data_IF_637093369548
#
_entry.id   IF_637093369548
#
_cell.length_a   1.000
_cell.length_b   1.000
_cell.length_c   1.000
_cell.angle_alpha   90.00
_cell.angle_beta   90.00
_cell.angle_gamma   90.00
#
_symmetry.space_group_name_H-M   'P 1'
#
loop_
_entity.id
_entity.type
_entity.pdbx_description
1 polymer ?
#
# COMPACT_ATOMS: atom_id res chain seq x y z
N UNK A 1 -27.70 -1.22 -27.12
CA UNK A 1 -27.34 -0.64 -26.13
C UNK A 1 -25.62 0.34 -25.88
N UNK A 2 -25.89 1.60 -26.29
CA UNK A 2 -24.04 2.32 -26.35
C UNK A 2 -23.66 1.17 -24.68
N UNK A 3 -22.49 1.05 -25.56
CA UNK A 3 -21.13 0.29 -24.71
C UNK A 3 -20.59 1.50 -24.23
N UNK A 4 -20.51 1.39 -22.91
CA UNK A 4 -19.75 2.38 -22.09
C UNK A 4 -18.16 2.94 -22.39
N UNK A 5 -18.45 3.98 -22.13
CA UNK A 5 -17.05 4.97 -22.29
C UNK A 5 -16.24 5.01 -21.18
N UNK A 6 -15.15 4.36 -21.07
CA UNK A 6 -14.30 4.22 -20.04
C UNK A 6 -12.96 5.31 -20.12
N UNK A 7 -13.19 6.25 -18.94
CA UNK A 7 -11.65 7.06 -19.26
C UNK A 7 -10.78 5.95 -18.71
N UNK A 8 -9.86 6.37 -19.41
CA UNK A 8 -8.63 5.52 -18.83
C UNK A 8 -7.20 6.63 -18.68
N UNK A 9 -6.95 7.25 -17.55
CA UNK A 9 -6.18 7.71 -17.24
C UNK A 9 -4.70 7.48 -17.37
N UNK A 10 -3.99 7.78 -18.31
CA UNK A 10 -2.28 7.67 -18.40
C UNK A 10 -1.74 7.21 -17.17
N UNK A 11 -0.90 6.04 -17.01
CA UNK A 11 0.13 5.84 -15.77
C UNK A 11 1.15 5.30 -16.78
N UNK A 12 2.01 5.70 -16.26
CA UNK A 12 3.85 5.10 -16.65
C UNK A 12 4.43 5.32 -15.63
N UNK A 13 5.15 4.23 -14.60
CA UNK A 13 5.83 4.47 -13.65
C UNK A 13 7.13 3.85 -13.85
N UNK A 14 8.52 4.12 -13.15
CA UNK A 14 9.84 3.28 -13.28
C UNK A 14 9.49 2.76 -11.50
N UNK A 15 9.36 1.88 -11.94
CA UNK A 15 9.54 1.10 -10.45
C UNK A 15 10.29 1.38 -9.54
N UNK A 16 10.77 0.47 -8.21
CA UNK A 16 11.73 0.51 -7.24
C UNK A 16 12.43 -0.14 -8.04
N UNK A 17 11.96 -1.77 -8.50
CA UNK A 17 13.24 -2.71 -8.81
C UNK A 17 13.66 -2.09 -10.63
N UNK A 18 13.63 -1.29 -11.12
CA UNK A 18 13.87 -0.79 -12.72
C UNK A 18 13.43 -0.87 -13.57
N UNK A 19 11.83 -1.65 -13.15
CA UNK A 19 11.13 -1.97 -14.40
C UNK A 19 10.23 -0.96 -14.75
N UNK A 20 9.67 -1.04 -15.52
CA UNK A 20 8.74 -0.58 -16.08
C UNK A 20 7.09 -0.71 -15.62
N UNK A 21 6.17 0.03 -15.54
CA UNK A 21 4.79 -0.42 -15.37
C UNK A 21 3.67 0.50 -15.59
N UNK A 22 3.09 -0.25 -16.70
CA UNK A 22 1.38 0.26 -16.96
C UNK A 22 0.60 -0.23 -16.91
N UNK A 23 -0.48 -0.06 -16.00
CA UNK A 23 -2.00 -0.76 -16.04
C UNK A 23 -2.82 -0.15 -17.38
N UNK A 24 -2.71 1.12 -17.69
CA UNK A 24 -3.10 2.06 -18.59
C UNK A 24 -3.16 1.49 -19.90
N UNK A 25 -1.80 1.23 -20.24
CA UNK A 25 -1.58 0.33 -21.49
C UNK A 25 -2.12 -0.60 -22.07
N UNK A 26 -2.39 -1.69 -20.87
CA UNK A 26 -2.34 -3.13 -20.63
C UNK A 26 -4.27 -2.74 -20.52
N UNK A 27 -4.77 -1.84 -20.32
CA UNK A 27 -6.44 -1.61 -20.43
C UNK A 27 -6.92 -1.50 -21.70
N UNK A 28 -6.22 -0.45 -22.41
CA UNK A 28 -6.55 -0.13 -23.63
C UNK A 28 -5.94 -1.52 -24.38
N UNK A 29 -5.46 -2.00 -24.64
CA UNK A 29 -5.53 -3.30 -25.38
C UNK A 29 -6.70 -4.22 -24.89
N UNK A 30 -6.78 -4.70 -23.86
CA UNK A 30 -8.23 -5.36 -23.53
C UNK A 30 -9.38 -4.69 -24.30
N UNK A 31 -9.63 -3.69 -23.80
CA UNK A 31 -10.39 -2.96 -24.32
C UNK A 31 -10.98 -3.27 -25.88
N UNK A 32 -9.78 -2.87 -26.27
CA UNK A 32 -9.35 -3.21 -27.99
C UNK A 32 -10.42 -4.47 -28.59
N UNK A 33 -9.90 -5.31 -27.66
CA UNK A 33 -9.63 -6.30 -27.90
C UNK A 33 -11.91 -7.15 -27.74
N UNK A 34 -12.21 -6.52 -26.96
CA UNK A 34 -13.56 -6.59 -26.05
C UNK A 34 -13.94 -5.52 -27.30
N UNK A 35 -14.13 -4.55 -28.04
CA UNK A 35 -14.67 -3.83 -28.44
C UNK A 35 -15.18 -2.38 -27.92
N UNK A 36 -14.59 -2.11 -26.63
CA UNK A 36 -15.16 -1.48 -25.57
C UNK A 36 -14.79 0.07 -25.73
N UNK A 37 -15.28 0.90 -25.77
CA UNK A 37 -14.47 2.34 -26.65
C UNK A 37 -13.98 2.66 -24.88
N UNK A 38 -12.33 3.12 -24.75
CA UNK A 38 -11.54 4.20 -24.13
C UNK A 38 -11.66 5.20 -24.44
N UNK A 39 -11.26 6.16 -23.81
CA UNK A 39 -10.84 7.75 -23.46
C UNK A 39 -9.31 8.04 -22.99
N UNK A 40 -8.32 7.34 -23.17
CA UNK A 40 -6.98 8.51 -23.04
C UNK A 40 -7.24 9.26 -22.03
N UNK A 41 -7.14 9.81 -20.97
CA UNK A 41 -7.11 11.23 -19.99
C UNK A 41 -5.84 11.13 -19.63
N UNK A 42 -5.43 12.72 -19.51
CA UNK A 42 -4.40 12.80 -18.44
C UNK A 42 -4.39 13.82 -17.67
N UNK A 43 -4.61 14.03 -16.14
CA UNK A 43 -4.90 15.05 -15.73
C UNK A 43 -3.62 15.85 -15.16
N UNK A 44 -2.60 15.65 -15.40
CA UNK A 44 -1.66 16.71 -15.59
C UNK A 44 -1.47 17.24 -16.70
N UNK A 45 -2.11 17.03 -17.95
CA UNK A 45 -1.63 18.02 -18.70
C UNK A 45 -1.56 19.62 -18.80
N UNK A 46 -1.22 20.53 -19.52
CA UNK A 46 -1.29 21.25 -19.57
C UNK A 46 -2.50 22.06 -20.99
N UNK A 47 -2.89 21.12 -21.87
CA UNK A 47 -3.32 21.36 -22.96
C UNK A 47 -4.81 21.48 -22.62
N UNK A 48 -5.26 20.95 -21.48
CA UNK A 48 -6.70 20.67 -21.42
C UNK A 48 -7.08 19.78 -19.88
N UNK A 49 -7.98 20.53 -19.21
CA UNK A 49 -8.68 20.58 -17.76
C UNK A 49 -9.06 18.70 -17.67
N UNK A 50 -8.69 18.25 -16.85
CA UNK A 50 -8.85 16.84 -16.17
C UNK A 50 -10.49 16.60 -16.06
N UNK A 51 -10.62 17.35 -15.70
CA UNK A 51 -12.18 17.18 -15.39
C UNK A 51 -13.42 17.14 -16.33
N UNK A 52 -12.96 18.28 -17.71
CA UNK A 52 -13.66 18.15 -19.10
C UNK A 52 -13.07 17.07 -19.51
N UNK A 53 -11.85 16.71 -19.09
CA UNK A 53 -11.46 15.31 -20.38
C UNK A 53 -12.90 14.16 -20.04
N UNK A 54 -12.81 13.87 -18.35
CA UNK A 54 -13.85 13.09 -17.83
C UNK A 54 -15.74 13.31 -18.37
N UNK A 55 -15.82 14.23 -18.96
CA UNK A 55 -17.37 14.62 -19.74
C UNK A 55 -17.74 13.56 -20.56
N UNK A 56 -18.84 12.74 -19.94
CA UNK A 56 -19.49 12.16 -20.99
C UNK A 56 -18.75 10.72 -20.93
N UNK A 57 -18.25 10.05 -20.11
CA UNK A 57 -17.16 9.04 -19.91
C UNK A 57 -18.52 8.40 -18.81
N UNK A 58 -18.61 7.10 -18.91
CA UNK A 58 -19.71 5.95 -17.92
C UNK A 58 -18.50 5.26 -16.50
N UNK A 59 -17.35 5.27 -16.92
CA UNK A 59 -16.69 4.89 -16.22
C UNK A 59 -15.20 5.79 -15.93
N UNK A 60 -14.29 5.54 -15.09
CA UNK A 60 -12.99 5.80 -14.88
C UNK A 60 -11.61 4.71 -14.15
N UNK A 61 -10.94 4.75 -15.27
CA UNK A 61 -9.81 3.80 -14.19
C UNK A 61 -8.01 4.57 -14.31
N UNK A 62 -7.85 4.53 -13.11
CA UNK A 62 -6.61 5.24 -12.95
C UNK A 62 -5.31 4.18 -12.08
N UNK A 63 -4.70 3.47 -12.30
CA UNK A 63 -3.58 3.35 -11.80
C UNK A 63 -2.51 4.14 -11.51
N UNK A 64 -2.46 4.48 -10.17
CA UNK A 64 -1.34 4.96 -9.84
C UNK A 64 -0.08 4.78 -8.45
N UNK A 65 0.90 5.25 -8.48
CA UNK A 65 2.21 4.71 -7.71
C UNK A 65 2.10 5.93 -6.82
N UNK A 66 3.54 5.18 -5.44
CA UNK A 66 3.01 6.03 -3.97
C UNK A 66 3.57 7.63 -3.98
N UNK A 67 4.57 7.84 -5.12
CA UNK A 67 5.07 9.30 -5.00
C UNK A 67 3.80 10.47 -5.04
N UNK A 68 3.59 11.12 -3.74
CA UNK A 68 2.94 12.42 -3.66
C UNK A 68 2.47 13.49 -4.75
N UNK A 69 3.61 13.82 -5.45
CA UNK A 69 3.27 14.59 -6.69
C UNK A 69 2.14 13.54 -8.04
N UNK A 70 2.08 12.27 -7.87
CA UNK A 70 1.45 11.59 -7.98
C UNK A 70 0.07 11.07 -7.30
N UNK A 71 -0.06 10.71 -6.35
CA UNK A 71 -0.88 9.75 -5.38
C UNK A 71 -2.14 10.96 -4.93
N UNK A 72 -0.99 12.21 -4.75
CA UNK A 72 -2.28 13.05 -3.75
C UNK A 72 -3.10 13.88 -4.95
N UNK A 73 -3.06 14.11 -6.32
CA UNK A 73 -3.71 14.45 -7.11
C UNK A 73 -4.70 13.48 -7.21
N UNK A 74 -4.29 12.27 -7.37
CA UNK A 74 -4.94 10.75 -8.00
C UNK A 74 -6.17 10.81 -6.67
N UNK A 75 -6.04 10.97 -5.46
CA UNK A 75 -6.87 10.58 -4.37
C UNK A 75 -7.42 11.42 -4.47
N UNK A 76 -7.77 12.92 -4.39
CA UNK A 76 -8.57 13.85 -4.72
C UNK A 76 -9.32 14.11 -5.10
N UNK A 77 -8.78 13.44 -6.45
CA UNK A 77 -10.11 13.13 -7.51
C UNK A 77 -10.98 12.38 -7.84
N UNK A 78 -10.42 11.18 -7.28
CA UNK A 78 -11.33 9.63 -6.93
C UNK A 78 -12.20 9.91 -6.02
N UNK A 79 -11.70 11.15 -4.98
CA UNK A 79 -12.47 10.89 -3.44
C UNK A 79 -13.80 12.34 -3.91
N UNK A 80 -13.18 13.15 -4.98
CA UNK A 80 -14.33 14.04 -5.61
C UNK A 80 -15.24 13.39 -6.43
N UNK A 81 -14.86 12.51 -7.28
CA UNK A 81 -15.46 11.84 -8.23
C UNK A 81 -16.72 11.03 -7.34
N UNK A 82 -16.08 10.33 -6.33
CA UNK A 82 -17.13 9.24 -5.39
C UNK A 82 -17.93 10.12 -4.80
N UNK A 83 -18.04 11.86 -4.32
CA UNK A 83 -19.16 12.47 -4.00
C UNK A 83 -19.79 13.08 -4.68
N UNK A 84 -19.96 13.56 -5.95
CA UNK A 84 -20.62 14.29 -7.01
C UNK A 84 -20.91 13.41 -7.91
N UNK A 85 -20.30 12.29 -8.42
CA UNK A 85 -20.08 12.16 -10.01
C UNK A 85 -21.16 9.81 -9.48
N UNK A 86 -21.65 9.33 -10.43
CA UNK A 86 -22.23 8.14 -11.01
C UNK A 86 -21.70 7.16 -11.78
N UNK A 87 -20.43 7.81 -12.04
CA UNK A 87 -19.72 7.05 -12.95
C UNK A 87 -18.67 5.80 -12.19
N UNK A 88 -18.94 4.75 -12.50
CA UNK A 88 -17.50 3.46 -12.03
C UNK A 88 -16.05 4.30 -11.76
N UNK A 89 -15.91 3.62 -10.21
CA UNK A 89 -14.33 4.53 -10.70
C UNK A 89 -13.08 3.42 -9.76
N UNK A 90 -12.09 2.52 -11.24
CA UNK A 90 -10.94 2.02 -9.95
C UNK A 90 -9.54 3.16 -10.23
N UNK A 91 -9.11 2.79 -8.74
CA UNK A 91 -9.74 2.25 -7.75
C UNK A 91 -10.32 3.37 -7.21
N UNK A 92 -11.73 2.83 -6.34
CA UNK A 92 -12.62 3.23 -5.69
C UNK A 92 -11.73 4.45 -4.14
N UNK A 93 -12.76 4.95 -3.59
CA UNK A 93 -12.55 5.82 -2.44
C UNK A 93 -12.10 4.84 -1.42
N UNK A 94 -12.66 3.36 -1.15
CA UNK A 94 -13.01 2.69 0.02
C UNK A 94 -11.12 1.79 -0.30
N UNK A 95 -10.62 1.65 -1.64
CA UNK A 95 -9.56 1.02 -2.00
C UNK A 95 -8.28 1.99 -1.87
N UNK A 96 -8.66 2.91 -1.62
CA UNK A 96 -7.04 4.16 -1.31
C UNK A 96 -7.12 5.45 -0.29
N UNK A 97 -8.15 5.25 0.22
CA UNK A 97 -8.38 6.42 1.29
C UNK A 97 -7.26 6.20 2.41
N UNK A 98 -6.96 5.02 2.63
CA UNK A 98 -5.79 4.79 3.68
C UNK A 98 -4.87 4.36 2.96
N UNK A 99 -4.22 4.68 2.08
CA UNK A 99 -2.98 4.73 0.83
C UNK A 99 -1.89 5.16 1.64
N UNK A 100 -0.65 4.52 1.46
CA UNK A 100 0.55 4.98 2.46
C UNK A 100 0.53 5.98 3.32
N UNK A 101 -0.43 5.82 4.53
CA UNK A 101 -0.50 6.29 5.61
C UNK A 101 -1.05 4.82 6.60
N UNK A 102 -0.15 4.76 7.46
CA UNK A 102 0.01 3.01 8.31
C UNK A 102 -1.01 3.85 9.44
N UNK A 103 -1.27 5.45 9.77
CA UNK A 103 -2.14 5.53 10.75
C UNK A 103 -3.46 5.50 10.13
N UNK A 104 -3.74 5.94 9.07
CA UNK A 104 -5.24 5.65 8.74
C UNK A 104 -5.39 3.89 8.74
N UNK A 105 -4.31 3.51 7.97
CA UNK A 105 -4.58 1.88 7.97
C UNK A 105 -4.77 1.61 9.51
N UNK A 106 -3.49 1.91 10.43
CA UNK A 106 -4.21 1.14 11.93
C UNK A 106 -5.96 1.54 12.15
N UNK A 107 -5.74 2.84 12.09
CA UNK A 107 -7.40 3.12 12.57
C UNK A 107 -8.56 2.18 12.04
N UNK A 108 -8.43 1.90 10.36
CA UNK A 108 -9.30 1.05 9.71
C UNK A 108 -9.29 -0.47 10.24
N UNK A 109 -8.41 -0.99 10.40
CA UNK A 109 -7.99 -1.95 11.02
C UNK A 109 -8.51 -2.62 12.41
N UNK A 110 -7.71 -1.40 12.83
CA UNK A 110 -8.52 -1.89 14.58
C UNK A 110 -9.89 -1.85 14.34
N UNK A 111 -10.54 -0.32 13.51
CA UNK A 111 -11.74 -0.57 14.09
C UNK A 111 -12.65 -1.60 13.07
N UNK A 112 -11.91 -1.97 12.52
CA UNK A 112 -12.92 -3.29 12.07
C UNK A 112 -12.37 -4.79 12.40
N UNK A 113 -11.86 -4.71 13.42
CA UNK A 113 -11.86 -5.79 14.14
C UNK A 113 -10.81 -6.91 13.61
N UNK A 114 -9.75 -6.41 12.71
CA UNK A 114 -8.90 -7.00 11.70
C UNK A 114 -7.48 -7.25 13.04
N UNK A 115 -6.89 -8.17 12.78
CA UNK A 115 -5.91 -9.18 13.89
C UNK A 115 -4.62 -8.25 13.25
N UNK A 116 -4.18 -7.48 14.05
CA UNK A 116 -3.18 -6.32 13.59
C UNK A 116 -2.25 -6.51 15.26
N UNK A 117 -0.83 -6.63 14.87
CA UNK A 117 0.12 -6.53 16.11
C UNK A 117 -0.07 -5.46 17.00
N UNK A 118 -0.07 -5.01 17.99
CA UNK A 118 -0.29 -4.26 18.99
C UNK A 118 0.19 -2.39 18.82
N UNK A 119 -0.39 -1.69 18.19
CA UNK A 119 0.15 -0.51 17.58
C UNK A 119 -0.58 0.51 18.57
N UNK A 120 0.18 1.77 18.64
CA UNK A 120 -0.15 2.75 19.76
C UNK A 120 0.53 3.91 18.72
N UNK A 121 -0.52 4.84 18.56
CA UNK A 121 -0.42 6.17 17.97
C UNK A 121 -0.95 6.78 19.11
N UNK A 122 0.20 7.89 19.22
CA UNK A 122 -0.14 9.09 20.33
C UNK A 122 0.45 10.27 19.82
N UNK A 123 -0.50 11.14 19.76
CA UNK A 123 -0.74 12.65 19.24
C UNK A 123 -0.34 13.92 20.05
N UNK A 124 0.32 13.38 21.68
CA UNK A 124 0.88 14.36 22.40
C UNK A 124 2.04 14.11 22.87
N UNK A 125 2.57 14.72 22.36
CA UNK A 125 4.42 14.51 23.03
C UNK A 125 4.71 14.25 24.76
N UNK A 126 3.09 14.65 25.57
CA UNK A 126 3.25 14.07 26.79
C UNK A 126 3.12 12.51 26.97
N UNK A 127 2.01 12.38 26.54
CA UNK A 127 1.35 10.70 26.40
C UNK A 127 2.57 9.52 25.79
N UNK A 128 3.42 10.59 24.72
CA UNK A 128 4.28 9.73 24.20
C UNK A 128 5.93 9.42 24.82
N UNK A 129 6.00 10.54 26.11
CA UNK A 129 7.08 10.14 26.49
C UNK A 129 6.99 9.71 28.07
N UNK A 130 5.32 9.11 28.40
CA UNK A 130 5.05 8.71 29.43
C UNK A 130 4.75 7.52 28.73
N UNK A 131 4.55 6.65 28.00
CA UNK A 131 4.24 5.82 27.01
C UNK A 131 5.67 5.25 26.53
N UNK A 132 6.69 5.59 26.67
CA UNK A 132 8.41 5.19 26.63
C UNK A 132 8.99 5.17 27.59
N UNK A 133 8.83 5.81 28.77
CA UNK A 133 9.11 5.82 30.15
C UNK A 133 8.14 4.57 30.79
N UNK A 134 7.03 4.15 30.57
CA UNK A 134 6.30 3.23 31.19
C UNK A 134 6.57 2.12 30.48
N UNK A 135 7.13 2.01 28.84
CA UNK A 135 7.25 0.64 28.52
C UNK A 135 7.69 0.06 29.25
N UNK A 136 7.35 -1.36 29.09
CA UNK A 136 7.96 -2.85 29.87
C UNK A 136 8.46 -3.63 29.10
N UNK A 137 8.40 -3.49 27.62
CA UNK A 137 8.96 -3.84 26.82
C UNK A 137 9.41 -3.75 25.65
N UNK A 138 10.86 -4.51 25.07
CA UNK A 138 11.89 -3.82 24.04
C UNK A 138 11.98 -4.80 23.60
N UNK A 139 12.80 -4.68 22.48
CA UNK A 139 12.41 -3.81 21.27
C UNK A 139 10.96 -3.04 20.93
N UNK A 140 10.82 -2.31 20.19
CA UNK A 140 9.28 -1.45 19.45
C UNK A 140 9.76 -1.40 17.69
N UNK A 141 8.62 -1.19 17.47
CA UNK A 141 9.18 -1.06 15.41
C UNK A 141 8.52 0.49 15.66
N UNK A 142 9.40 1.44 15.64
CA UNK A 142 9.26 2.88 15.11
C UNK A 142 8.36 2.93 13.38
N UNK A 143 7.70 3.41 12.92
CA UNK A 143 6.94 3.26 11.80
C UNK A 143 6.59 5.03 11.19
N UNK A 144 7.22 5.64 10.16
CA UNK A 144 6.31 6.79 9.71
C UNK A 144 5.47 6.44 9.26
N UNK A 145 4.39 7.19 8.71
CA UNK A 145 2.90 7.04 8.05
C UNK A 145 3.11 6.73 7.19
N UNK A 146 4.42 7.72 5.92
CA UNK A 146 4.25 7.22 4.81
C UNK A 146 5.65 6.45 4.38
N UNK A 147 5.76 5.57 3.44
CA UNK A 147 6.99 4.78 2.71
C UNK A 147 7.13 3.41 2.04
N UNK A 148 7.82 3.28 1.24
CA UNK A 148 8.04 2.31 0.78
C UNK A 148 9.07 1.41 1.52
N UNK A 149 9.30 -0.23 0.61
CA UNK A 149 10.67 -0.81 0.98
C UNK A 149 11.21 -0.75 2.29
N UNK A 150 10.28 -0.90 3.13
CA UNK A 150 10.72 -0.84 4.65
C UNK A 150 11.63 0.91 5.06
N UNK A 151 11.80 1.79 4.34
CA UNK A 151 11.89 2.86 4.59
C UNK A 151 10.97 3.10 5.64
N UNK A 152 12.03 4.23 6.21
CA UNK A 152 10.80 5.14 7.87
C UNK A 152 10.08 3.70 8.62
N UNK A 153 11.25 2.65 8.75
CA UNK A 153 10.99 1.60 9.84
C UNK A 153 12.21 1.01 10.71
N UNK A 154 12.26 1.08 11.74
CA UNK A 154 12.68 1.09 12.55
C UNK A 154 12.85 0.16 13.78
N UNK A 155 13.66 -0.59 14.22
CA UNK A 155 13.38 -1.70 15.45
C UNK A 155 14.36 -0.21 16.15
N UNK A 156 13.49 0.29 17.78
CA UNK A 156 13.84 0.59 18.89
C UNK A 156 14.45 -0.20 19.65
N UNK A 157 15.41 -0.07 20.63
CA UNK A 157 15.68 -1.52 21.56
C UNK A 157 15.94 -0.62 23.03
N UNK A 158 15.62 0.21 22.95
CA UNK A 158 15.49 0.87 24.15
C UNK A 158 14.71 2.30 24.81
N UNK A 159 14.43 2.77 26.11
CA UNK A 159 14.08 4.04 26.03
C UNK A 159 14.26 5.02 25.73
N UNK A 160 16.26 5.23 25.83
CA UNK A 160 17.04 6.37 25.32
C UNK A 160 16.87 6.52 23.59
N UNK A 161 16.71 5.19 23.31
CA UNK A 161 16.24 5.62 21.52
C UNK A 161 14.89 6.10 21.85
N UNK A 162 14.09 5.71 21.99
CA UNK A 162 12.24 5.99 21.97
C UNK A 162 12.63 7.72 22.37
N UNK A 163 13.40 8.30 23.44
CA UNK A 163 13.40 9.35 23.57
C UNK A 163 14.20 10.35 22.07
N UNK A 164 14.44 9.87 22.18
CA UNK A 164 15.34 10.98 20.74
C UNK A 164 14.12 10.79 19.55
N UNK A 165 13.62 9.94 19.37
CA UNK A 165 12.09 9.85 18.15
C UNK A 165 11.17 10.37 18.89
N UNK A 166 10.84 10.39 19.52
CA UNK A 166 9.72 11.71 20.45
C UNK A 166 10.31 13.14 20.15
N UNK A 167 11.80 13.71 20.93
CA UNK A 167 12.34 14.76 20.42
C UNK A 167 12.56 15.39 18.94
N UNK A 168 12.37 14.12 18.16
CA UNK A 168 12.09 14.98 16.67
C UNK A 168 10.66 15.00 16.41
N UNK A 169 10.16 13.99 16.31
CA UNK A 169 8.61 14.06 15.94
C UNK A 169 8.19 14.96 16.36
N UNK A 170 7.97 15.25 18.02
CA UNK A 170 7.30 16.45 18.53
C UNK A 170 8.25 17.54 17.86
N UNK A 171 9.29 17.35 18.01
CA UNK A 171 10.19 19.10 17.62
C UNK A 171 10.34 19.18 16.70
N UNK A 172 11.61 18.82 15.40
CA UNK A 172 11.74 19.63 14.20
C UNK A 172 10.92 18.63 13.06
N UNK A 173 10.66 17.68 13.46
CA UNK A 173 9.86 16.71 12.25
C UNK A 173 11.00 16.21 11.55
N UNK A 174 10.32 14.83 10.45
CA UNK A 174 11.43 14.64 9.57
C UNK A 174 10.64 14.23 8.21
N UNK A 175 11.24 13.86 7.09
CA UNK A 175 10.81 13.28 6.18
C UNK A 175 11.18 11.71 6.53
N UNK A 176 12.48 11.49 6.31
CA UNK A 176 13.02 10.32 6.65
C UNK A 176 13.67 10.04 7.76
N UNK A 177 13.71 8.31 8.32
CA UNK A 177 14.76 8.08 9.37
C UNK A 177 16.14 8.22 8.93
N UNK A 178 16.88 8.81 9.99
CA UNK A 178 18.31 8.70 9.45
C UNK A 178 18.89 7.29 9.48
N UNK A 179 20.05 7.08 8.73
CA UNK A 179 20.60 6.01 8.16
C UNK A 179 21.11 5.22 9.33
N UNK A 180 21.08 3.76 9.41
CA UNK A 180 21.16 3.84 10.31
C UNK A 180 22.91 3.52 10.89
N UNK A 181 23.76 3.08 12.03
CA UNK A 181 25.40 2.71 11.97
C UNK A 181 26.08 3.89 12.14
N UNK A 182 25.63 4.80 12.28
CA UNK A 182 26.51 6.50 12.18
C UNK A 182 26.44 7.03 13.92
N UNK A 183 27.58 7.07 14.46
CA UNK A 183 27.33 8.15 15.86
C UNK A 183 26.75 9.47 14.84
N UNK A 184 26.03 9.76 16.24
CA UNK A 184 25.63 11.58 15.60
C UNK A 184 24.54 11.57 14.33
N UNK A 185 24.07 10.30 14.10
CA UNK A 185 22.74 10.29 12.75
C UNK A 185 21.92 11.49 12.91
N UNK A 186 21.31 11.69 13.72
CA UNK A 186 20.61 12.71 14.04
C UNK A 186 21.00 13.96 13.79
N UNK A 187 22.75 14.54 14.34
CA UNK A 187 22.73 15.67 13.70
C UNK A 187 23.27 15.39 12.24
N UNK A 188 24.05 14.75 11.57
CA UNK A 188 24.22 14.87 10.23
C UNK A 188 23.06 15.12 8.99
N UNK A 189 21.76 14.28 9.98
CA UNK A 189 20.30 14.28 9.29
C UNK A 189 20.06 15.89 9.07
N UNK A 190 20.45 16.89 10.13
CA UNK A 190 19.81 18.22 10.11
C UNK A 190 20.71 18.60 9.45
N UNK A 191 22.06 18.78 9.10
CA UNK A 191 23.10 19.36 8.79
C UNK A 191 22.04 19.30 6.99
N UNK A 192 22.22 17.52 6.45
CA UNK A 192 21.51 17.35 5.37
C UNK A 192 20.01 18.06 4.83
N UNK A 193 19.46 18.52 5.81
CA UNK A 193 18.11 18.72 5.58
C UNK A 193 18.39 20.40 5.83
N UNK A 194 19.06 21.07 6.64
CA UNK A 194 19.34 22.28 6.61
C UNK A 194 19.87 22.80 4.90
N UNK A 195 20.66 21.69 4.24
CA UNK A 195 21.46 21.93 3.04
C UNK A 195 20.55 21.95 1.91
N UNK A 196 19.65 21.04 2.01
CA UNK A 196 18.77 20.63 1.32
C UNK A 196 17.54 22.43 1.19
N UNK A 197 17.60 22.41 1.94
CA UNK A 197 15.95 23.43 2.07
C UNK A 197 17.05 24.46 1.45
N UNK A 198 18.53 24.87 1.61
CA UNK A 198 19.17 25.98 1.39
C UNK A 198 18.96 26.17 -0.41
N UNK A 199 18.92 24.96 -1.24
CA UNK A 199 19.34 23.98 -2.52
C UNK A 199 18.05 24.28 -3.30
N UNK A 200 16.93 24.63 -1.85
CA UNK A 200 15.81 24.24 -2.82
C UNK A 200 15.67 22.90 -3.37
N UNK A 201 16.23 21.91 -3.10
CA UNK A 201 15.67 20.77 -3.46
C UNK A 201 14.38 20.11 -3.50
N UNK A 202 13.88 19.98 -4.48
CA UNK A 202 12.17 19.30 -3.92
C UNK A 202 12.02 18.13 -3.67
N UNK A 203 11.30 17.72 -2.81
CA UNK A 203 10.98 16.35 -1.98
C UNK A 203 9.58 15.83 -2.36
N UNK A 204 9.67 14.69 -3.17
CA UNK A 204 7.87 14.27 -2.82
C UNK A 204 8.09 12.69 -1.88
N UNK A 205 8.47 13.52 -0.88
CA UNK A 205 8.64 12.83 0.72
C UNK A 205 7.22 13.50 1.90
N UNK A 206 6.65 12.37 2.07
CA UNK A 206 5.59 13.14 3.26
C UNK A 206 6.43 13.81 4.14
N UNK A 207 6.19 14.46 4.96
CA UNK A 207 6.86 15.56 6.48
C UNK A 207 5.87 15.24 7.92
N UNK A 208 7.04 14.15 8.62
CA UNK A 208 6.32 13.51 9.81
C UNK A 208 6.42 14.19 10.70
N UNK A 209 5.40 14.65 11.26
CA UNK A 209 5.97 15.62 12.86
C UNK A 209 4.16 15.23 13.29
N UNK A 210 4.22 15.44 14.51
CA UNK A 210 2.97 15.65 15.54
C UNK A 210 2.59 14.17 15.93
N UNK A 211 3.64 13.38 16.37
CA UNK A 211 2.63 11.77 16.08
C UNK A 211 4.11 10.98 16.62
N UNK A 212 3.62 10.03 17.38
CA UNK A 212 4.27 8.85 17.29
C UNK A 212 3.53 7.38 16.88
N UNK A 213 4.01 6.54 16.27
CA UNK A 213 3.28 5.40 15.96
C UNK A 213 4.57 4.24 16.18
N UNK A 214 4.21 3.55 17.73
CA UNK A 214 4.65 2.00 17.87
C UNK A 214 4.27 1.21 17.41
N UNK A 215 4.84 -0.06 17.20
CA UNK A 215 4.27 -1.22 17.05
C UNK A 215 4.82 -2.53 17.80
N UNK A 216 4.73 -3.11 18.25
CA UNK A 216 5.20 -4.34 19.06
C UNK A 216 6.13 -5.23 17.94
N UNK A 217 7.38 -5.93 18.00
CA UNK A 217 8.43 -6.13 17.44
C UNK A 217 7.44 -7.44 18.02
N UNK A 218 7.56 -8.14 16.87
CA UNK A 218 7.45 -10.03 16.34
C UNK A 218 8.28 -10.82 16.17
N UNK A 219 9.26 -11.40 17.30
CA UNK A 219 10.07 -12.25 16.85
C UNK A 219 10.16 -13.49 16.00
N UNK A 220 10.80 -13.87 15.50
CA UNK A 220 10.84 -15.73 14.88
C UNK A 220 9.88 -15.56 13.34
N UNK A 221 10.12 -14.84 12.94
CA UNK A 221 9.35 -14.11 11.16
C UNK A 221 10.55 -14.07 10.70
N UNK A 222 10.87 -15.24 9.97
CA UNK A 222 12.00 -15.37 8.83
C UNK A 222 11.34 -14.62 7.43
N UNK A 223 10.33 -14.84 7.28
CA UNK A 223 9.24 -14.39 6.08
C UNK A 223 8.02 -13.33 6.53
N UNK A 224 7.77 -12.68 5.52
CA UNK A 224 6.44 -12.01 5.50
C UNK A 224 5.16 -12.87 4.32
N UNK A 225 4.23 -13.04 4.48
CA UNK A 225 3.68 -13.66 3.67
C UNK A 225 2.34 -12.48 2.59
N UNK A 226 2.94 -12.17 1.68
CA UNK A 226 2.16 -10.99 0.80
C UNK A 226 1.41 -11.36 0.02
N UNK A 227 0.04 -11.16 0.73
CA UNK A 227 -1.46 -11.46 -0.34
C UNK A 227 -1.88 -10.01 -0.90
N UNK A 228 -1.85 -10.32 -2.59
CA UNK A 228 -2.76 -9.42 -3.25
C UNK A 228 -4.05 -10.03 -3.68
N UNK A 229 -4.97 -9.27 -3.30
CA UNK A 229 -6.45 -9.55 -3.40
C UNK A 229 -7.12 -8.74 -4.58
N UNK A 230 -7.37 -9.09 -5.53
CA UNK A 230 -8.49 -8.71 -6.46
C UNK A 230 -9.39 -9.68 -6.64
N UNK A 231 -10.74 -8.34 -6.41
CA UNK A 231 -12.04 -8.88 -6.29
C UNK A 231 -11.94 -10.33 -5.57
N UNK A 232 -12.25 -11.62 -6.14
CA UNK A 232 -12.42 -12.61 -5.38
C UNK A 232 -11.25 -13.64 -5.44
N UNK A 233 -10.13 -13.16 -6.38
CA UNK A 233 -8.80 -13.69 -6.12
C UNK A 233 -7.47 -13.18 -5.36
N UNK A 234 -6.60 -14.58 -4.84
CA UNK A 234 -5.99 -14.03 -4.02
C UNK A 234 -4.55 -14.67 -4.67
N UNK A 235 -3.69 -13.58 -4.67
CA UNK A 235 -2.38 -13.65 -5.54
C UNK A 235 -1.09 -13.51 -4.16
N UNK A 236 -0.25 -14.97 -4.21
CA UNK A 236 0.04 -14.68 -2.61
C UNK A 236 1.74 -15.66 -2.63
N UNK A 237 2.80 -14.86 -1.92
CA UNK A 237 4.08 -15.23 -2.08
C UNK A 237 4.32 -14.94 -0.61
N UNK A 238 5.68 -15.81 -0.01
CA UNK A 238 6.34 -15.59 0.97
C UNK A 238 7.99 -13.70 0.21
N UNK A 239 8.24 -13.45 1.10
CA UNK A 239 9.32 -12.50 1.34
C UNK A 239 10.01 -12.74 2.45
N UNK A 240 11.34 -13.26 2.33
CA UNK A 240 12.26 -13.77 2.91
C UNK A 240 12.96 -11.96 3.56
N UNK A 241 13.23 -12.57 4.68
CA UNK A 241 14.34 -10.81 5.55
C UNK A 241 15.51 -10.68 4.52
N UNK A 242 15.95 -9.96 4.98
CA UNK A 242 17.40 -9.73 4.42
C UNK A 242 18.29 -9.87 5.66
N UNK A 243 19.59 -10.66 4.95
CA UNK A 243 20.91 -10.75 5.84
C UNK A 243 20.84 -9.83 6.98
N UNK A 244 20.41 -10.35 8.31
CA UNK A 244 20.93 -9.35 9.63
C UNK A 244 19.90 -8.25 9.99
N UNK A 245 18.73 -8.60 8.72
CA UNK A 245 17.59 -7.87 9.15
C UNK A 245 16.45 -8.29 9.26
N UNK A 246 15.55 -7.64 10.40
CA UNK A 246 13.70 -8.36 10.59
C UNK A 246 12.71 -7.47 9.68
N UNK A 247 13.34 -7.31 8.53
CA UNK A 247 12.44 -6.69 7.33
C UNK A 247 12.58 -7.29 6.24
N UNK A 248 11.66 -7.61 5.83
CA UNK A 248 11.34 -8.89 4.47
C UNK A 248 11.31 -7.62 3.45
N UNK A 249 10.51 -6.82 3.30
CA UNK A 249 10.47 -5.44 2.20
C UNK A 249 11.41 -5.31 1.09
N UNK A 250 10.92 -5.00 0.14
CA UNK A 250 12.34 -4.80 -0.82
C UNK A 250 13.80 -5.49 -0.56
N UNK A 251 13.59 -7.10 0.34
CA UNK A 251 14.38 -7.49 0.15
C UNK A 251 14.84 -8.45 -1.53
N UNK A 252 14.05 -8.36 -2.38
CA UNK A 252 14.35 -8.96 -3.19
C UNK A 252 14.37 -10.35 -3.19
N UNK A 253 14.20 -11.42 -2.28
CA UNK A 253 13.99 -12.80 -1.76
C UNK A 253 12.32 -13.19 -2.07
N UNK A 254 11.91 -13.50 -3.00
CA UNK A 254 10.51 -13.86 -2.90
C UNK A 254 10.49 -15.33 -3.45
N UNK A 255 9.51 -16.15 -2.48
CA UNK A 255 9.50 -17.44 -3.13
C UNK A 255 7.66 -17.63 -3.16
N UNK A 256 7.54 -18.14 -4.44
CA UNK A 256 6.58 -18.02 -5.43
C UNK A 256 5.60 -19.57 -4.62
N UNK A 257 6.08 -20.50 -4.08
CA UNK A 257 5.51 -21.74 -3.81
C UNK A 257 4.20 -21.48 -3.22
N UNK A 258 3.24 -22.05 -3.90
CA UNK A 258 1.92 -22.08 -3.70
C UNK A 258 1.43 -22.93 -2.27
N UNK A 259 2.47 -24.00 -2.16
CA UNK A 259 2.04 -25.10 -0.61
C UNK A 259 2.54 -24.31 0.26
N UNK A 260 3.68 -23.18 0.39
CA UNK A 260 4.03 -22.84 1.55
C UNK A 260 2.97 -21.92 2.01
N UNK A 261 2.02 -21.40 0.94
CA UNK A 261 0.81 -20.24 1.69
C UNK A 261 -0.18 -20.98 2.57
N UNK A 262 -0.57 -20.67 3.68
CA UNK A 262 -1.27 -21.15 4.87
C UNK A 262 -2.21 -20.29 4.78
N UNK A 263 -3.50 -21.47 4.46
CA UNK A 263 -5.00 -21.60 4.57
C UNK A 263 -5.78 -19.86 5.38
N UNK A 264 -4.77 -20.17 7.00
CA UNK A 264 -5.50 -19.30 7.80
C UNK A 264 -4.75 -17.77 7.37
N UNK A 265 -3.75 -17.56 6.21
CA UNK A 265 -3.25 -15.96 5.76
C UNK A 265 -4.09 -15.49 5.15
N UNK A 266 -4.62 -16.58 3.73
CA UNK A 266 -5.65 -16.37 2.92
C UNK A 266 -6.86 -15.79 3.05
N UNK A 267 -7.52 -16.46 4.29
CA UNK A 267 -8.42 -16.18 4.68
C UNK A 267 -8.80 -15.03 5.71
N UNK A 268 -7.76 -14.52 6.15
CA UNK A 268 -7.70 -13.48 6.75
C UNK A 268 -7.55 -12.18 5.67
N UNK A 269 -6.58 -12.57 4.99
CA UNK A 269 -6.66 -11.57 3.16
C UNK A 269 -8.06 -11.34 3.06
N UNK A 270 -8.81 -12.44 2.40
CA UNK A 270 -9.97 -12.54 2.02
C UNK A 270 -11.13 -11.34 2.93
N UNK A 271 -11.14 -12.13 4.13
CA UNK A 271 -12.22 -11.40 5.24
C UNK A 271 -11.68 -9.73 4.93
N UNK A 272 -9.82 -9.61 5.21
CA UNK A 272 -10.03 -8.24 5.16
C UNK A 272 -10.45 -7.38 3.99
N UNK A 273 -10.06 -7.69 2.59
CA UNK A 273 -10.72 -7.28 1.74
C UNK A 273 -12.45 -7.08 1.56
N UNK A 274 -13.50 -8.17 2.32
CA UNK A 274 -14.50 -8.07 1.85
C UNK A 274 -15.49 -7.22 2.88
N UNK A 275 -14.34 -7.07 4.51
CA UNK A 275 -14.58 -6.24 5.06
C UNK A 275 -14.82 -4.59 4.77
N UNK A 276 -13.21 -4.61 4.08
CA UNK A 276 -12.86 -3.13 3.80
C UNK A 276 -14.04 -2.44 2.51
N UNK A 277 -14.00 -3.69 1.80
CA UNK A 277 -14.58 -3.47 0.47
C UNK A 277 -14.09 -2.58 -0.47
N UNK A 278 -13.04 -3.26 -0.55
CA UNK A 278 -11.58 -2.79 -1.16
C UNK A 278 -11.80 -4.00 -2.79
N UNK A 279 -11.71 -3.30 -4.26
CA UNK A 279 -11.69 -3.34 -5.32
C UNK A 279 -10.25 -4.49 -5.24
N UNK A 280 -8.95 -4.00 -4.55
CA UNK A 280 -8.00 -4.69 -4.82
C UNK A 280 -7.20 -4.14 -3.57
N UNK A 281 -6.33 -5.29 -3.17
CA UNK A 281 -5.35 -4.78 -1.61
C UNK A 281 -4.63 -5.64 -1.47
N UNK A 282 -3.47 -5.34 -1.20
CA UNK A 282 -2.55 -6.15 -1.10
C UNK A 282 -1.96 -6.29 0.73
N UNK A 283 -1.88 -7.31 1.20
CA UNK A 283 -1.31 -7.26 3.01
C UNK A 283 -0.33 -7.76 2.91
N UNK A 284 0.38 -7.52 4.28
CA UNK A 284 1.57 -7.97 4.64
C UNK A 284 1.04 -8.51 5.95
N UNK A 285 1.32 -10.33 5.97
CA UNK A 285 1.12 -10.85 7.08
C UNK A 285 2.32 -11.51 7.86
N UNK A 286 2.23 -11.36 8.77
CA UNK A 286 3.04 -11.76 9.94
C UNK A 286 2.92 -12.80 10.92
N UNK A 287 3.48 -13.71 11.74
CA UNK A 287 2.62 -14.93 13.08
C UNK A 287 3.13 -13.80 14.01
N UNK A 288 1.82 -13.97 15.14
CA UNK A 288 1.97 -13.72 17.10
C UNK A 288 1.49 -14.99 17.09
N UNK A 289 2.62 -15.14 17.88
CA UNK A 289 2.60 -16.81 18.46
C UNK A 289 1.47 -18.13 17.54
N UNK A 290 1.97 -18.07 16.12
CA UNK A 290 1.61 -18.78 15.59
C UNK A 290 -0.10 -18.44 14.97
N UNK A 291 -0.77 -17.35 15.11
CA UNK A 291 -1.70 -16.80 14.53
C UNK A 291 -0.99 -16.04 13.62
N UNK A 292 -2.09 -15.43 12.63
CA UNK A 292 -1.90 -14.66 11.33
C UNK A 292 -2.21 -13.06 11.71
N UNK A 293 -1.55 -12.10 11.75
CA UNK A 293 -1.51 -10.70 11.90
C UNK A 293 -1.03 -9.87 10.73
N UNK A 294 -1.89 -8.70 10.37
CA UNK A 294 -1.88 -7.82 9.27
C UNK A 294 -0.95 -6.94 9.89
N UNK A 295 0.26 -6.79 9.23
CA UNK A 295 1.09 -5.43 9.79
C UNK A 295 0.89 -4.22 8.51
N UNK A 296 0.70 -4.33 7.88
CA UNK A 296 0.39 -3.38 6.49
C UNK A 296 -0.70 -3.81 5.29
N UNK A 297 -0.99 -3.13 5.14
CA UNK A 297 -2.21 -3.18 3.70
C UNK A 297 -1.68 -1.97 2.93
N UNK A 298 -1.81 -2.20 1.06
CA UNK A 298 -1.59 -1.08 0.31
C UNK A 298 -2.44 -1.61 -0.24
N UNK A 299 -3.04 -0.50 -1.10
CA UNK A 299 -3.31 -0.53 -2.83
C UNK A 299 -2.20 -1.18 -3.55
N UNK A 300 -1.15 -0.21 -3.20
CA UNK A 300 -0.06 -0.43 -4.48
C UNK A 300 0.47 -1.91 -4.10
N UNK A 301 1.14 -1.83 -5.05
CA UNK A 301 1.77 -3.59 -5.33
C UNK A 301 2.86 -3.39 -6.97
N UNK A 302 3.68 -4.07 -6.39
CA UNK A 302 4.65 -4.54 -8.04
C UNK A 302 3.95 -5.41 -9.15
N UNK A 303 3.09 -5.12 -9.80
CA UNK A 303 2.30 -6.07 -10.54
C UNK A 303 3.14 -7.23 -11.26
N UNK A 304 4.86 -7.42 -11.94
CA UNK A 304 5.13 -8.26 -11.76
C UNK A 304 5.34 -9.46 -10.69
N UNK A 305 5.44 -8.96 -9.95
CA UNK A 305 5.76 -10.40 -8.73
C UNK A 305 4.18 -10.43 -8.48
N UNK A 306 3.38 -10.47 -8.70
CA UNK A 306 1.83 -10.70 -8.84
C UNK A 306 1.58 -11.84 -10.09
N UNK A 307 1.85 -11.28 -11.23
CA UNK A 307 2.20 -11.92 -12.51
C UNK A 307 3.01 -13.00 -12.46
N UNK A 308 4.29 -13.32 -11.60
CA UNK A 308 5.02 -14.23 -11.54
C UNK A 308 4.34 -15.56 -10.72
N UNK A 309 3.25 -15.50 -10.01
CA UNK A 309 2.57 -16.47 -9.01
C UNK A 309 2.02 -17.61 -10.34
N UNK A 310 1.92 -18.55 -10.03
CA UNK A 310 1.88 -20.04 -11.11
C UNK A 310 0.47 -19.68 -11.19
N UNK A 311 -0.55 -19.38 -9.97
CA UNK A 311 -1.76 -19.65 -9.97
C UNK A 311 -2.28 -18.57 -9.27
N UNK A 312 -3.57 -19.00 -8.82
CA UNK A 312 -4.02 -18.19 -7.53
C UNK A 312 -5.16 -18.88 -7.07
N UNK A 313 -5.57 -18.52 -5.32
CA UNK A 313 -6.19 -18.78 -4.98
C UNK A 313 -8.12 -18.01 -5.27
N UNK A 314 -9.15 -18.59 -5.57
CA UNK A 314 -10.62 -18.33 -5.95
C UNK A 314 -11.30 -18.52 -5.10
N UNK A 315 -12.20 -17.36 -4.15
CA UNK A 315 -13.27 -17.45 -3.61
C UNK A 315 -14.13 -17.67 -4.21
N UNK A 316 -14.83 -18.61 -3.88
CA UNK A 316 -16.18 -19.02 -4.79
C UNK A 316 -17.58 -18.46 -4.00
N UNK A 317 -18.69 -18.27 -4.23
CA UNK A 317 -19.90 -17.87 -3.33
C UNK A 317 -20.02 -19.25 -2.87
N UNK A 318 -20.17 -19.97 -3.28
CA UNK A 318 -20.64 -21.25 -2.38
C UNK A 318 -19.71 -22.50 -1.87
N UNK A 319 -18.25 -21.75 -1.60
CA UNK A 319 -17.02 -22.42 -0.83
C UNK A 319 -16.50 -21.86 0.45
N UNK A 320 -16.72 -22.39 1.28
CA UNK A 320 -16.34 -21.69 2.57
C UNK A 320 -14.49 -21.24 2.36
N UNK A 321 -13.63 -21.92 1.45
CA UNK A 321 -12.57 -22.21 1.59
C UNK A 321 -11.92 -22.05 -0.07
N UNK A 322 -11.18 -20.69 -0.60
CA UNK A 322 -10.49 -20.84 -1.50
C UNK A 322 -10.01 -22.05 -2.54
N UNK A 323 -10.28 -21.95 -3.83
CA UNK A 323 -9.73 -23.22 -5.12
C UNK A 323 -8.31 -22.48 -5.39
N UNK A 324 -7.62 -23.37 -5.40
CA UNK A 324 -6.53 -23.24 -6.32
C UNK A 324 -6.75 -23.56 -8.22
N UNK A 325 -6.57 -22.41 -8.65
CA UNK A 325 -7.00 -22.06 -10.00
C UNK A 325 -4.98 -21.90 -10.54
N UNK A 326 -4.59 -22.97 -11.35
CA UNK A 326 -3.37 -23.06 -11.79
C UNK A 326 -3.72 -22.10 -13.22
N UNK A 327 -2.22 -21.10 -13.53
CA UNK A 327 -2.02 -20.12 -14.87
C UNK A 327 -1.53 -19.30 -13.80
N UNK A 328 -0.76 -18.07 -14.43
CA UNK A 328 -0.43 -17.44 -14.21
C UNK A 328 -1.33 -15.62 -14.55
N UNK A 329 -1.84 -15.33 -13.55
CA UNK A 329 -2.47 -14.00 -14.70
C UNK A 329 -2.10 -12.94 -13.93
N UNK A 330 -2.10 -11.54 -15.42
CA UNK A 330 -1.81 -10.09 -14.54
C UNK A 330 -2.13 -9.13 -13.92
N UNK A 331 -2.42 -8.96 -12.96
CA UNK A 331 -2.84 -8.19 -11.74
C UNK A 331 -4.20 -6.76 -12.95
N UNK A 332 -3.35 -5.78 -13.77
CA UNK A 332 -3.90 -5.62 -14.76
C UNK A 332 -5.26 -6.10 -15.01
N UNK A 333 -5.08 -7.74 -15.99
CA UNK A 333 -6.15 -8.29 -16.28
C UNK A 333 -7.43 -8.68 -15.68
N UNK A 334 -6.53 -9.37 -14.26
CA UNK A 334 -7.70 -9.45 -13.18
C UNK A 334 -8.29 -8.14 -12.85
N UNK A 335 -7.94 -6.96 -12.60
CA UNK A 335 -8.71 -5.74 -12.49
C UNK A 335 -9.55 -5.44 -13.52
N UNK A 336 -8.84 -5.51 -14.55
CA UNK A 336 -10.32 -5.65 -15.64
C UNK A 336 -11.06 -6.19 -16.14
N UNK A 337 -11.14 -7.84 -15.80
CA UNK A 337 -12.56 -8.63 -15.69
C UNK A 337 -13.22 -8.15 -14.39
N UNK A 338 -12.67 -7.78 -13.51
CA UNK A 338 -13.94 -7.59 -12.10
C UNK A 338 -14.45 -6.27 -12.64
N UNK A 339 -13.61 -4.83 -13.25
CA UNK A 339 -13.84 -3.70 -13.38
C UNK A 339 -14.79 -3.81 -14.45
N UNK A 340 -14.82 -4.20 -15.49
CA UNK A 340 -16.19 -4.62 -16.81
C UNK A 340 -17.13 -5.43 -16.27
N UNK A 341 -17.07 -6.42 -15.48
CA UNK A 341 -18.02 -7.34 -14.90
C UNK A 341 -19.21 -6.24 -14.05
N UNK A 342 -18.39 -5.53 -13.36
CA UNK A 342 -19.36 -4.12 -12.50
C UNK A 342 -20.07 -3.14 -13.39
N UNK A 343 -19.58 -3.42 -15.18
CA UNK A 343 -20.19 -2.36 -15.68
C UNK A 343 -21.70 -2.86 -16.49
N UNK A 344 -21.79 -4.14 -15.73
CA UNK A 344 -23.40 -4.49 -16.87
C UNK A 344 -23.27 -4.93 -17.92
N UNK A 345 -22.31 -4.71 -18.64
CA UNK A 345 -21.61 -4.85 -20.01
C UNK A 345 -21.94 -6.76 -20.39
N UNK A 346 -23.06 -7.09 -20.42
CA UNK A 346 -23.30 -8.75 -21.27
C UNK A 346 -23.56 -8.32 -22.84
#
# INVERSE_FOLDING_TARGET
>A
MNKPIIAIQKDHQLLTSGRYQSFSARWHELAAQQGITTRAIDIFSNATDGVVQLQDCDAFMYWFAQPPSVSRPARKLIASLAHVSKIRVFPNLNTIWHFDDKIAEFYLLRLAGIPIPKTTVLWSRDQAVEFITTATSYPLVLKLTSGIISRNVELVHNAKAAHRCVQELFGSGMHTLPPPNFPFRWYLKRILEASRILLCRERDEEFHKGYLLFQEFLPGNDFDIRITIIGNRAFAFRRHNRPNDFRASGSGRIDWDPTQIPLDALMLAFKTAKTLKTQSLAVDILRRNGEPVIVEISYYYEGWAVAACPGHWQLQNHFPQPIWVEGSMRPEDAIWSDFIACLDIQ
#
